data_IF_891003514183
#
_entry.id   IF_891003514183
#
_cell.length_a   1.000
_cell.length_b   1.000
_cell.length_c   1.000
_cell.angle_alpha   90.00
_cell.angle_beta   90.00
_cell.angle_gamma   90.00
#
_symmetry.space_group_name_H-M   'P 1'
#
loop_
_entity.id
_entity.type
_entity.pdbx_description
1 polymer ?
#
# COMPACT_ATOMS: atom_id res chain seq x y z
N UNK A 1 -0.98 -5.89 -4.16
CA UNK A 1 0.32 -4.76 -4.06
C UNK A 1 0.54 -5.10 -2.62
N UNK A 2 -0.61 -5.11 -1.66
CA UNK A 2 -0.01 -4.79 -0.51
C UNK A 2 0.90 -6.25 0.21
N UNK A 3 0.91 -7.41 -0.90
CA UNK A 3 1.47 -8.69 -0.28
C UNK A 3 2.80 -8.58 -0.77
N UNK A 4 2.89 -7.58 -1.24
CA UNK A 4 4.70 -7.57 -1.99
C UNK A 4 5.27 -6.71 -0.86
N UNK A 5 4.66 -5.63 -0.29
CA UNK A 5 5.19 -5.17 0.92
C UNK A 5 5.71 -6.37 1.85
N UNK A 6 4.67 -7.32 2.28
CA UNK A 6 5.03 -7.92 3.38
C UNK A 6 6.24 -9.33 2.44
N UNK A 7 6.24 -9.78 1.69
CA UNK A 7 7.59 -9.83 1.16
C UNK A 7 8.60 -9.67 0.92
N UNK A 8 8.39 -8.32 0.59
CA UNK A 8 9.69 -7.41 0.22
C UNK A 8 10.26 -7.24 2.04
N UNK A 9 9.56 -6.81 3.09
CA UNK A 9 9.94 -6.78 4.14
C UNK A 9 10.41 -8.41 4.87
N UNK A 10 9.91 -9.38 4.80
CA UNK A 10 9.97 -10.66 5.17
C UNK A 10 11.43 -11.42 4.46
N UNK A 11 11.33 -11.48 3.14
CA UNK A 11 12.34 -12.13 2.30
C UNK A 11 13.81 -11.22 2.15
N UNK A 12 13.23 -9.88 2.52
CA UNK A 12 14.69 -8.75 2.09
C UNK A 12 15.30 -8.73 4.11
N UNK A 13 14.81 -8.76 4.84
CA UNK A 13 14.69 -8.41 6.39
C UNK A 13 14.59 -7.08 6.46
N UNK A 14 13.43 -6.46 5.60
CA UNK A 14 13.68 -4.66 6.00
C UNK A 14 12.72 -4.22 7.23
N UNK A 15 12.96 -3.50 7.33
CA UNK A 15 11.41 -2.91 8.64
C UNK A 15 10.32 -2.62 7.98
N UNK A 16 8.69 -2.95 8.52
CA UNK A 16 7.62 -2.31 7.71
C UNK A 16 7.88 -1.12 7.19
N UNK A 17 8.37 -0.04 7.80
CA UNK A 17 8.68 1.29 7.43
C UNK A 17 9.34 1.97 6.60
N UNK A 18 10.37 0.91 6.28
CA UNK A 18 10.89 0.66 5.58
C UNK A 18 10.58 0.61 3.93
N UNK A 19 9.67 -0.95 4.40
CA UNK A 19 8.95 -1.61 2.61
C UNK A 19 7.80 -0.59 2.41
N UNK A 20 7.21 -0.18 3.17
CA UNK A 20 5.89 1.13 2.94
C UNK A 20 6.93 2.04 2.38
N UNK A 21 8.16 2.85 3.11
CA UNK A 21 8.54 3.74 2.06
C UNK A 21 9.55 3.07 0.40
N UNK A 22 9.52 2.22 0.46
CA UNK A 22 9.64 1.58 -0.99
C UNK A 22 8.91 1.68 -1.83
N UNK A 23 7.51 1.32 -1.49
CA UNK A 23 5.85 1.40 -2.34
C UNK A 23 5.53 3.21 -2.43
N UNK A 24 6.06 3.91 -1.79
CA UNK A 24 6.12 5.42 -1.85
C UNK A 24 6.70 6.64 -2.24
N UNK A 25 7.46 7.20 -1.23
CA UNK A 25 8.10 8.24 -2.09
C UNK A 25 9.60 7.56 -2.63
N UNK A 26 9.74 6.13 -2.44
CA UNK A 26 11.07 5.77 -3.31
C UNK A 26 10.45 5.26 -4.93
N UNK A 27 9.21 4.88 -4.84
CA UNK A 27 8.56 4.54 -6.04
C UNK A 27 8.26 5.78 -6.84
N UNK A 28 7.81 6.96 -6.10
CA UNK A 28 7.84 8.35 -6.94
C UNK A 28 9.07 8.61 -7.43
N UNK A 29 10.01 8.30 -6.66
CA UNK A 29 11.36 8.76 -7.02
C UNK A 29 11.95 8.11 -8.71
N UNK A 30 11.83 6.57 -8.34
CA UNK A 30 11.94 6.00 -9.61
C UNK A 30 11.36 6.47 -10.75
N UNK A 31 10.01 6.20 -10.34
CA UNK A 31 9.07 6.81 -11.85
C UNK A 31 9.44 8.70 -12.30
N UNK A 32 9.62 8.72 -11.31
CA UNK A 32 10.20 10.82 -11.90
C UNK A 32 9.43 11.66 -11.62
N UNK A 33 8.57 11.25 -10.68
CA UNK A 33 7.17 11.85 -10.31
C UNK A 33 7.18 12.35 -8.54
N UNK A 34 8.47 12.17 -8.23
CA UNK A 34 8.68 12.49 -6.59
C UNK A 34 7.78 14.23 -6.19
N UNK A 35 8.15 14.94 -7.52
CA UNK A 35 7.57 16.12 -6.81
C UNK A 35 6.06 16.60 -6.98
N UNK A 36 5.18 15.69 -7.39
CA UNK A 36 3.83 15.15 -7.80
C UNK A 36 3.35 14.42 -6.47
N UNK A 37 3.68 13.47 -6.28
CA UNK A 37 3.28 12.11 -5.16
C UNK A 37 4.22 11.57 -4.39
N UNK A 38 3.60 10.76 -3.98
CA UNK A 38 4.41 9.56 -3.09
C UNK A 38 4.95 10.21 -1.61
N UNK A 39 4.34 11.37 -1.44
CA UNK A 39 4.37 11.81 0.31
C UNK A 39 3.48 12.18 0.36
N UNK A 40 3.19 12.61 2.10
CA UNK A 40 2.57 13.57 2.29
C UNK A 40 2.61 15.07 3.11
N UNK A 41 2.85 15.93 1.83
CA UNK A 41 3.80 17.35 1.71
C UNK A 41 2.72 18.34 1.25
N UNK A 42 2.40 19.73 1.63
CA UNK A 42 2.17 20.88 0.84
C UNK A 42 2.73 20.73 -0.49
N UNK A 43 2.14 21.16 -1.42
CA UNK A 43 1.97 21.26 -3.09
C UNK A 43 1.85 19.89 -3.92
N UNK A 44 1.90 18.94 -3.36
CA UNK A 44 2.00 17.25 -3.53
C UNK A 44 0.30 17.63 -3.76
N UNK A 45 0.02 16.56 -4.80
CA UNK A 45 -1.18 15.84 -4.96
C UNK A 45 -1.45 15.06 -3.96
N UNK A 46 -2.97 15.48 -3.80
CA UNK A 46 -3.73 14.76 -2.18
C UNK A 46 -4.30 13.19 -3.14
N UNK A 47 -3.12 12.36 -2.89
CA UNK A 47 -2.74 10.79 -3.12
C UNK A 47 -2.86 10.34 -1.56
N UNK A 48 -3.93 9.46 -1.39
CA UNK A 48 -3.87 9.06 0.23
C UNK A 48 -4.85 7.52 0.48
N UNK A 49 -4.28 6.81 0.97
CA UNK A 49 -5.14 5.56 1.01
C UNK A 49 -4.93 5.51 2.90
N UNK A 50 -6.26 5.37 3.04
CA UNK A 50 -6.28 5.57 4.44
C UNK A 50 -7.15 3.95 5.01
N UNK A 51 -6.52 3.69 5.75
CA UNK A 51 -6.63 1.63 6.40
C UNK A 51 -7.75 2.24 7.62
N UNK A 52 -8.10 1.24 7.87
CA UNK A 52 -8.88 1.05 9.46
C UNK A 52 -7.83 0.42 10.52
N UNK A 53 -6.89 -0.13 10.59
CA UNK A 53 -5.90 -0.79 11.06
C UNK A 53 -4.13 0.06 10.69
N UNK A 54 -3.60 0.11 11.70
CA UNK A 54 -2.15 0.45 11.86
C UNK A 54 -1.31 -0.85 10.67
N UNK A 55 -0.86 -0.36 9.33
CA UNK A 55 -0.15 -1.10 8.26
C UNK A 55 1.34 -1.55 8.67
N UNK A 56 1.79 -0.79 9.93
CA UNK A 56 2.80 -1.55 10.56
C UNK A 56 3.32 -2.71 11.11
N UNK A 57 2.09 -2.94 11.53
CA UNK A 57 1.92 -4.37 12.50
C UNK A 57 1.54 -5.20 11.55
N UNK A 58 1.23 -5.17 10.51
CA UNK A 58 -0.12 -5.94 9.37
C UNK A 58 0.41 -5.25 7.89
N UNK A 59 0.49 -5.46 7.08
CA UNK A 59 0.02 -5.04 6.03
C UNK A 59 -0.86 -5.76 5.20
N UNK A 60 -1.91 -6.63 5.71
CA UNK A 60 -3.21 -6.91 5.87
C UNK A 60 -4.10 -5.87 6.07
N UNK A 61 -4.10 -5.04 6.48
CA UNK A 61 -4.65 -3.42 6.92
C UNK A 61 -4.35 -2.62 5.24
N UNK A 62 -4.25 -3.34 4.67
CA UNK A 62 -3.86 -2.33 2.99
C UNK A 62 -4.82 -3.17 2.03
N UNK A 63 -5.59 -4.31 2.62
CA UNK A 63 -5.93 -4.86 2.05
C UNK A 63 -7.23 -4.46 1.42
N UNK A 64 -8.09 -3.53 2.48
CA UNK A 64 -9.05 -3.14 2.16
C UNK A 64 -9.06 -1.76 3.27
N UNK A 65 -8.79 -1.24 2.35
CA UNK A 65 -8.51 0.56 2.87
C UNK A 65 -10.29 1.05 3.14
N UNK A 66 -10.12 1.72 4.21
CA UNK A 66 -11.37 2.82 4.60
C UNK A 66 -11.72 3.22 3.47
N UNK A 67 -10.71 4.27 3.07
CA UNK A 67 -11.42 5.38 2.24
C UNK A 67 -9.71 5.41 1.07
N UNK A 68 -9.99 5.92 -0.24
CA UNK A 68 -8.88 6.14 -1.05
C UNK A 68 -8.78 7.65 -1.40
N UNK A 69 -7.80 8.67 -1.61
CA UNK A 69 -8.16 9.69 -2.41
C UNK A 69 -7.18 9.64 -3.30
N UNK A 70 -7.77 10.27 -4.54
CA UNK A 70 -6.58 10.35 -5.58
C UNK A 70 -6.88 11.97 -6.19
N UNK A 71 -5.64 12.63 -6.35
CA UNK A 71 -5.83 13.69 -6.51
C UNK A 71 -7.06 15.10 -6.14
N UNK A 72 -7.15 14.47 -4.87
CA UNK A 72 -7.58 15.06 -3.89
C UNK A 72 -9.75 14.60 -4.30
N UNK A 73 -9.74 13.59 -5.22
CA UNK A 73 -10.74 13.12 -5.68
C UNK A 73 -11.15 11.92 -4.68
N UNK A 74 -12.21 11.72 -3.77
CA UNK A 74 -12.60 10.78 -2.25
C UNK A 74 -13.35 10.10 -3.51
N UNK A 75 -13.17 8.32 -2.90
CA UNK A 75 -13.36 6.80 -3.22
C UNK A 75 -13.94 6.23 -2.02
N UNK A 76 -15.01 6.14 -1.53
CA UNK A 76 -15.46 5.37 -0.33
C UNK A 76 -16.14 3.99 -1.12
N UNK A 77 -16.01 3.17 0.14
CA UNK A 77 -16.88 1.91 -0.13
C UNK A 77 -16.39 1.31 -1.95
N UNK A 78 -14.70 1.22 -2.04
CA UNK A 78 -14.97 0.60 -3.37
C UNK A 78 -15.13 -0.95 -3.15
N UNK A 79 -15.52 -1.24 -4.29
CA UNK A 79 -15.82 -2.97 -4.48
C UNK A 79 -14.64 -3.47 -5.12
N UNK A 80 -13.84 -3.57 -4.21
CA UNK A 80 -12.08 -4.14 -4.87
C UNK A 80 -12.52 -5.66 -5.24
N UNK A 81 -12.78 -6.24 -6.83
CA UNK A 81 -13.17 -7.47 -6.93
C UNK A 81 -12.16 -8.10 -6.75
N UNK A 82 -12.24 -9.69 -5.88
CA UNK A 82 -11.68 -10.48 -5.45
C UNK A 82 -11.86 -11.68 -6.04
N UNK A 83 -10.96 -12.46 -6.25
CA UNK A 83 -10.49 -13.94 -6.77
C UNK A 83 -10.56 -14.54 -5.46
N UNK A 84 -11.46 -15.19 -4.79
CA UNK A 84 -11.04 -16.04 -3.36
C UNK A 84 -10.35 -16.94 -3.83
N UNK A 85 -10.26 -17.87 -4.98
CA UNK A 85 -9.03 -19.23 -5.76
C UNK A 85 -7.90 -18.32 -5.05
N UNK A 86 -7.72 -17.39 -5.83
CA UNK A 86 -6.42 -16.92 -5.67
C UNK A 86 -6.01 -16.27 -4.62
N UNK A 87 -6.69 -15.96 -3.77
CA UNK A 87 -6.30 -15.04 -1.99
C UNK A 87 -6.41 -16.37 -1.70
N UNK A 88 -6.73 -17.37 -1.82
CA UNK A 88 -6.80 -18.82 -0.84
C UNK A 88 -5.33 -19.18 -0.98
N UNK A 89 -4.78 -19.25 -2.45
CA UNK A 89 -3.63 -19.75 -2.86
C UNK A 89 -2.67 -19.10 -2.58
N UNK A 90 -2.52 -17.95 -2.40
CA UNK A 90 -1.36 -17.05 -2.30
C UNK A 90 -1.43 -16.65 -0.51
N UNK A 91 -2.39 -16.78 -0.17
CA UNK A 91 -2.51 -16.09 1.56
C UNK A 91 -1.62 -17.80 2.26
N UNK A 92 -1.82 -18.56 1.11
CA UNK A 92 -0.83 -19.63 2.32
C UNK A 92 0.89 -19.42 2.18
N UNK A 93 1.11 -18.76 1.31
CA UNK A 93 2.61 -17.64 1.56
C UNK A 93 2.76 -16.92 2.40
N UNK A 94 1.75 -16.46 2.70
CA UNK A 94 1.65 -14.99 3.74
C UNK A 94 2.54 -15.17 4.91
N UNK A 95 2.01 -16.39 5.61
CA UNK A 95 2.20 -16.59 7.22
C UNK A 95 3.40 -17.86 7.71
N UNK A 96 3.66 -18.42 6.77
CA UNK A 96 4.41 -19.48 6.12
C UNK A 96 5.56 -19.25 6.81
#
# INVERSE_FOLDING_TARGET
MWRELHYFERNVGVSPEYALYTATPNNAQILGIADETGSIEVGKCADMLISNDNPFEDFRALSEPYMVVCRGKIFKEQKIKKYPKCDEELDKFYDC
#
